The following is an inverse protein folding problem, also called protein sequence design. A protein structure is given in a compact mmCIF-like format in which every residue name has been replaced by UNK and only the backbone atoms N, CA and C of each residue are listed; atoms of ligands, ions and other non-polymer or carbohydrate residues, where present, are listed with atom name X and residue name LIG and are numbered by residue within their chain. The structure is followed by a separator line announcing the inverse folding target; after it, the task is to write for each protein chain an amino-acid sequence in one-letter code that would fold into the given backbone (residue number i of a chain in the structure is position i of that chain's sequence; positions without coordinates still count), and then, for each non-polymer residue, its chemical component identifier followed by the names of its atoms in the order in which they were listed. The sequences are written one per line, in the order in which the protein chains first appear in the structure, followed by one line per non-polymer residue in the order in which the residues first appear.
data_IF_493896772041
#
_entry.id   IF_493896772041
#
_cell.length_a   1.000
_cell.length_b   1.000
_cell.length_c   1.000
_cell.angle_alpha   90.00
_cell.angle_beta   90.00
_cell.angle_gamma   90.00
#
_symmetry.space_group_name_H-M   'P 1'
#
loop_
_entity.id
_entity.type
_entity.pdbx_description
1 polymer ?
#
# COMPACT_ATOMS: atom_id res chain seq x y z
N UNK A 1 16.69 7.73 -30.72
CA UNK A 1 16.01 8.47 -29.81
C UNK A 1 15.45 7.79 -28.81
N UNK A 2 15.08 8.33 -27.60
CA UNK A 2 14.61 8.09 -26.63
C UNK A 2 13.14 7.07 -27.38
N UNK A 3 12.71 5.73 -26.47
CA UNK A 3 11.48 5.06 -27.13
C UNK A 3 10.09 6.24 -26.17
N UNK A 4 9.46 6.53 -27.40
CA UNK A 4 8.33 7.00 -26.66
C UNK A 4 7.54 5.94 -25.95
N UNK A 5 7.23 6.26 -25.22
CA UNK A 5 6.36 5.74 -23.63
C UNK A 5 5.01 5.15 -24.08
N UNK A 6 4.41 3.94 -24.80
CA UNK A 6 3.14 3.89 -24.75
C UNK A 6 2.71 4.05 -23.54
N UNK A 7 2.09 5.08 -23.55
CA UNK A 7 1.57 6.10 -21.86
C UNK A 7 -0.16 5.64 -21.38
N UNK A 8 -0.90 4.83 -22.23
CA UNK A 8 -1.98 3.97 -22.18
C UNK A 8 -1.73 2.17 -21.85
N UNK A 9 -0.45 2.05 -22.46
CA UNK A 9 -0.22 0.41 -21.76
C UNK A 9 0.09 0.73 -20.47
N UNK A 10 1.73 1.26 -20.44
CA UNK A 10 1.00 2.54 -19.50
C UNK A 10 0.37 2.03 -18.56
N UNK A 11 -0.37 3.24 -18.58
CA UNK A 11 -1.36 3.70 -17.06
C UNK A 11 -2.16 2.10 -16.79
N UNK A 12 -2.85 1.25 -17.14
CA UNK A 12 -2.82 0.07 -17.28
C UNK A 12 -2.19 -0.87 -16.65
N UNK A 13 -0.98 -0.92 -16.63
CA UNK A 13 0.34 -1.50 -15.91
C UNK A 13 0.16 -1.30 -14.75
N UNK A 14 0.18 -0.12 -14.52
CA UNK A 14 -0.07 0.36 -13.40
C UNK A 14 -0.53 0.31 -12.31
N UNK A 15 -1.85 0.61 -13.25
CA UNK A 15 -3.28 0.42 -12.16
C UNK A 15 -3.40 -1.15 -12.21
N UNK A 16 -2.99 -2.08 -12.86
CA UNK A 16 -2.92 -3.63 -12.39
C UNK A 16 -1.63 -3.55 -11.23
N UNK A 17 -0.83 -3.35 -11.38
CA UNK A 17 0.29 -3.39 -10.10
C UNK A 17 -0.55 -2.78 -8.42
N UNK A 18 -1.15 -1.69 -9.05
CA UNK A 18 -1.78 -0.75 -7.89
C UNK A 18 -2.20 -1.68 -7.31
N UNK A 19 -3.22 -2.47 -7.84
CA UNK A 19 -4.46 -3.10 -7.21
C UNK A 19 -3.49 -4.69 -6.51
N UNK A 20 -2.82 -5.11 -7.35
CA UNK A 20 -1.83 -6.27 -6.70
C UNK A 20 -1.27 -6.00 -5.50
N UNK A 21 -0.63 -4.36 -5.30
CA UNK A 21 -0.34 -4.17 -4.21
C UNK A 21 -0.64 -3.67 -2.95
N UNK A 22 -2.08 -3.26 -3.52
CA UNK A 22 -3.12 -3.07 -2.32
C UNK A 22 -3.72 -4.37 -1.48
N UNK A 23 -3.60 -5.56 -2.24
CA UNK A 23 -4.00 -6.29 -1.48
C UNK A 23 -3.44 -7.26 -0.95
N UNK A 24 -2.03 -7.25 -1.39
CA UNK A 24 -0.72 -7.29 -0.50
C UNK A 24 -0.96 -6.67 0.72
N UNK A 25 -0.97 -5.76 0.95
CA UNK A 25 -1.14 -4.58 2.02
C UNK A 25 -2.23 -5.15 3.10
N UNK A 26 -3.10 -5.42 2.38
CA UNK A 26 -4.39 -5.53 3.46
C UNK A 26 -4.28 -7.04 3.79
N UNK A 27 -3.69 -8.35 3.49
CA UNK A 27 -3.54 -9.14 3.75
C UNK A 27 -2.25 -9.24 4.58
N UNK A 28 -1.59 -8.64 4.40
CA UNK A 28 -0.05 -8.25 5.81
C UNK A 28 -1.20 -8.29 6.59
N UNK A 29 -1.64 -6.92 6.58
CA UNK A 29 -2.03 -6.40 7.99
C UNK A 29 -3.12 -7.60 8.80
N UNK A 30 -3.83 -8.00 8.00
CA UNK A 30 -4.56 -8.81 8.21
C UNK A 30 -3.86 -9.78 9.43
N UNK A 31 -2.75 -10.40 8.70
CA UNK A 31 -1.83 -11.45 9.16
C UNK A 31 -1.36 -11.19 10.35
N UNK A 32 -0.69 -9.52 10.88
CA UNK A 32 -0.63 -8.83 11.28
C UNK A 32 -0.82 -9.09 13.14
N UNK A 33 -2.29 -8.32 12.35
CA UNK A 33 -3.23 -7.95 13.45
C UNK A 33 -4.36 -9.10 13.96
N UNK A 34 -3.79 -10.59 13.18
CA UNK A 34 -5.31 -11.80 13.57
C UNK A 34 -6.51 -11.64 13.40
N UNK A 35 -6.87 -10.62 12.19
CA UNK A 35 -8.20 -10.33 11.59
C UNK A 35 -8.50 -11.86 11.18
N UNK A 36 -9.91 -11.91 11.19
CA UNK A 36 -10.61 -13.28 10.88
C UNK A 36 -10.57 -13.42 8.90
N UNK A 37 -10.63 -14.27 8.65
CA UNK A 37 -10.56 -14.94 7.21
C UNK A 37 -11.19 -14.21 6.46
N UNK A 38 -12.38 -13.01 6.55
CA UNK A 38 -12.76 -11.98 5.78
C UNK A 38 -11.90 -11.44 4.87
N UNK A 39 -10.80 -11.11 5.77
CA UNK A 39 -9.70 -10.12 4.87
C UNK A 39 -9.35 -10.40 3.23
N UNK A 40 -9.25 -11.36 2.62
CA UNK A 40 -8.78 -11.62 1.34
C UNK A 40 -9.84 -10.60 0.69
N UNK A 41 -11.00 -10.42 0.76
CA UNK A 41 -12.05 -9.35 0.47
C UNK A 41 -12.09 -8.00 0.20
N UNK A 42 -11.07 -7.58 1.52
CA UNK A 42 -11.07 -6.09 2.14
C UNK A 42 -10.16 -5.06 1.17
N UNK A 43 -10.92 -3.88 1.31
CA UNK A 43 -9.79 -2.95 0.67
C UNK A 43 -9.20 -2.02 2.20
N UNK A 44 -8.74 -1.33 1.82
CA UNK A 44 -7.81 -0.28 2.53
C UNK A 44 -8.82 0.42 3.45
N UNK A 45 -9.84 0.80 2.62
CA UNK A 45 -10.57 1.80 3.77
C UNK A 45 -11.69 1.04 4.35
N UNK A 46 -12.17 -0.19 4.11
CA UNK A 46 -13.50 -0.92 4.86
C UNK A 46 -12.24 -1.37 5.61
N UNK A 47 -11.12 -1.83 5.64
CA UNK A 47 -9.91 -2.26 7.09
C UNK A 47 -9.85 -1.07 7.70
N UNK A 48 -9.56 -0.22 6.94
CA UNK A 48 -9.86 1.44 8.08
C UNK A 48 -10.97 1.53 8.87
N UNK A 49 -11.99 1.40 8.55
CA UNK A 49 -13.33 1.66 8.86
C UNK A 49 -14.12 0.97 9.74
N UNK A 50 -13.42 -0.15 9.90
CA UNK A 50 -13.85 -1.67 10.19
C UNK A 50 -12.52 -1.82 12.01
N UNK A 51 -11.77 -1.33 11.36
CA UNK A 51 -10.70 -1.96 12.68
C UNK A 51 -9.76 -0.64 13.42
N UNK A 52 -9.28 0.30 12.37
CA UNK A 52 -8.18 1.31 13.01
C UNK A 52 -8.62 2.69 13.23
N UNK A 53 -9.70 3.11 11.82
CA UNK A 53 -9.83 4.83 12.40
C UNK A 53 -8.75 5.72 11.65
N UNK A 54 -8.14 6.94 12.59
CA UNK A 54 -7.83 8.12 12.62
C UNK A 54 -6.29 7.13 12.58
N UNK A 55 -5.16 7.26 12.21
CA UNK A 55 -3.56 7.74 12.05
C UNK A 55 -3.05 6.14 11.06
N UNK A 56 -4.60 5.45 10.52
CA UNK A 56 -4.43 4.23 9.57
C UNK A 56 -3.35 3.96 8.91
N UNK A 57 -2.87 5.58 8.30
CA UNK A 57 -2.19 5.45 7.35
C UNK A 57 -0.99 5.29 7.11
N UNK A 58 -0.33 5.57 8.98
CA UNK A 58 1.22 4.92 9.20
C UNK A 58 1.34 3.45 9.44
N UNK A 59 0.19 2.91 9.75
CA UNK A 59 -0.20 1.48 9.23
C UNK A 59 -0.13 0.88 7.51
N UNK A 60 -0.47 1.37 6.87
CA UNK A 60 -0.31 0.94 5.00
C UNK A 60 1.21 1.47 4.83
N UNK A 61 1.36 2.66 5.64
CA UNK A 61 3.13 2.94 5.01
C UNK A 61 4.29 1.52 5.38
N UNK A 62 3.98 1.42 6.73
CA UNK A 62 4.78 0.21 7.54
C UNK A 62 4.69 -0.78 6.52
N UNK A 63 3.63 -1.28 6.08
CA UNK A 63 3.49 -2.93 5.31
C UNK A 63 3.86 -2.11 3.90
N UNK A 64 3.61 -1.01 2.82
CA UNK A 64 3.44 -0.75 2.11
C UNK A 64 5.30 -0.58 1.49
N UNK A 65 5.78 -0.58 2.89
CA UNK A 65 7.43 -0.28 2.87
C UNK A 65 8.14 -2.10 2.81
N UNK A 66 7.37 -2.78 3.09
CA UNK A 66 8.01 -4.20 3.51
C UNK A 66 7.77 -4.73 2.10
N UNK A 67 6.34 -5.22 1.79
CA UNK A 67 6.10 -5.16 0.61
C UNK A 67 6.67 -4.64 -0.68
N UNK A 68 6.76 -3.23 -1.13
CA UNK A 68 7.84 -2.81 -2.08
C UNK A 68 8.94 -3.39 -2.05
N UNK A 69 9.44 -3.48 -0.64
CA UNK A 69 10.77 -3.68 -0.68
C UNK A 69 11.47 -5.42 -0.50
N UNK A 70 10.70 -6.18 0.42
CA UNK A 70 10.77 -7.55 -0.72
C UNK A 70 10.02 -8.13 -1.71
N UNK A 71 9.17 -7.87 -2.16
CA UNK A 71 8.76 -8.33 -3.55
C UNK A 71 9.34 -7.71 -5.05
N UNK A 72 9.37 -6.52 -4.76
CA UNK A 72 9.79 -5.42 -5.94
C UNK A 72 11.46 -4.73 -5.83
N UNK A 73 12.19 -5.11 -4.78
CA UNK A 73 13.36 -4.34 -3.93
C UNK A 73 13.58 -3.02 -4.34
N UNK A 74 12.24 -2.30 -3.90
CA UNK A 74 11.80 -1.26 -4.34
C UNK A 74 12.29 0.14 -2.99
N UNK A 75 13.21 0.33 -2.83
CA UNK A 75 12.92 1.44 -0.91
C UNK A 75 12.09 2.66 -1.46
N UNK A 76 10.67 2.46 -0.68
CA UNK A 76 9.62 3.30 -0.30
C UNK A 76 10.02 3.90 0.93
N UNK A 77 9.85 5.58 1.28
CA UNK A 77 9.97 6.27 2.09
C UNK A 77 8.97 6.93 2.52
N UNK A 78 8.14 6.48 3.44
CA UNK A 78 6.85 7.12 4.42
C UNK A 78 7.25 8.91 4.16
N UNK A 79 6.22 9.51 3.61
CA UNK A 79 5.82 11.12 3.88
C UNK A 79 6.86 11.39 5.43
N UNK A 80 6.56 10.63 6.51
CA UNK A 80 6.83 10.78 7.82
C UNK A 80 8.98 11.01 8.04
N UNK A 81 8.72 9.90 7.15
CA UNK A 81 10.45 9.73 7.06
C UNK A 81 11.33 11.07 6.27
N UNK A 82 10.72 11.53 5.40
CA UNK A 82 11.03 12.54 4.20
C UNK A 82 11.25 14.05 4.75
N UNK A 83 10.09 13.64 5.86
CA UNK A 83 9.76 15.24 6.66
C UNK A 83 9.02 14.94 8.06
N UNK A 84 9.95 14.68 9.10
CA UNK A 84 9.33 14.58 10.01
C UNK A 84 8.20 15.41 10.68
N UNK A 85 8.13 16.49 10.38
CA UNK A 85 7.12 17.18 11.12
C UNK A 85 6.10 17.87 10.58
N UNK A 86 5.95 16.91 9.73
CA UNK A 86 4.58 16.71 8.91
C UNK A 86 3.75 16.09 9.55
N UNK A 87 2.57 16.39 9.96
CA UNK A 87 1.35 16.08 10.64
C UNK A 87 0.88 15.12 9.79
N UNK A 88 0.14 13.74 9.93
CA UNK A 88 -0.68 13.00 9.34
C UNK A 88 -1.43 12.14 10.28
N UNK A 89 -2.34 12.58 10.56
CA UNK A 89 -3.68 12.01 11.05
C UNK A 89 -4.78 12.54 10.49
#
# INVERSE_FOLDING_TARGET
MPRKYDEEATERLVEKLGIELERKIVKSICEEFKLDESCDFLTLEELRSKHFGLGFCHIIWKHQKKILKRDYNIYWKSPAELDPDIRFD
#
